data_IF_188979668169
#
_entry.id   IF_188979668169
#
_cell.length_a   1.000
_cell.length_b   1.000
_cell.length_c   1.000
_cell.angle_alpha   90.00
_cell.angle_beta   90.00
_cell.angle_gamma   90.00
#
_symmetry.space_group_name_H-M   'P 1'
#
loop_
_entity.id
_entity.type
_entity.pdbx_description
1 polymer ?
#
# COMPACT_ATOMS: atom_id res chain seq x y z
N UNK A 1 5.62 -17.28 -12.56
CA UNK A 1 5.34 -17.78 -11.30
C UNK A 1 3.87 -18.51 -11.23
N UNK A 2 3.60 -19.78 -11.52
CA UNK A 2 1.93 -20.19 -11.01
C UNK A 2 1.71 -20.74 -10.17
N UNK A 3 1.38 -19.96 -9.10
CA UNK A 3 0.81 -20.54 -7.86
C UNK A 3 -0.24 -21.40 -8.16
N UNK A 4 -0.74 -22.47 -7.33
CA UNK A 4 -2.13 -22.93 -7.28
C UNK A 4 -2.94 -22.63 -6.51
N UNK A 5 -4.60 -22.52 -7.04
CA UNK A 5 -5.81 -21.96 -6.52
C UNK A 5 -5.53 -21.96 -4.39
N UNK A 6 -5.66 -23.27 -4.55
CA UNK A 6 -5.08 -23.47 -2.87
C UNK A 6 -4.31 -23.04 -2.05
N UNK A 7 -3.06 -22.98 -2.61
CA UNK A 7 -1.59 -22.05 -2.16
C UNK A 7 -2.14 -20.78 -2.31
N UNK A 8 -2.26 -19.81 -3.12
CA UNK A 8 -2.88 -18.99 -3.27
C UNK A 8 -4.12 -18.23 -2.22
N UNK A 9 -5.27 -18.90 -1.73
CA UNK A 9 -6.10 -19.13 -0.85
C UNK A 9 -5.50 -19.40 0.85
N UNK A 10 -4.61 -20.09 0.93
CA UNK A 10 -4.26 -20.08 1.95
C UNK A 10 -3.14 -18.55 2.46
N UNK A 11 -2.18 -18.47 1.54
CA UNK A 11 -1.61 -17.48 1.38
C UNK A 11 -2.17 -15.96 1.75
N UNK A 12 -3.22 -16.17 0.95
CA UNK A 12 -4.69 -14.63 1.71
C UNK A 12 -4.87 -14.84 2.77
N UNK A 13 -5.79 -16.06 2.98
CA UNK A 13 -5.42 -16.37 4.78
C UNK A 13 -4.98 -16.19 5.97
N UNK A 14 -3.46 -16.73 5.59
CA UNK A 14 -2.59 -16.11 6.81
C UNK A 14 -1.82 -14.66 7.05
N UNK A 15 -2.09 -13.86 5.44
CA UNK A 15 -2.05 -12.21 5.38
C UNK A 15 -3.08 -11.46 6.20
N UNK A 16 -4.77 -12.08 5.45
CA UNK A 16 -5.59 -11.09 6.82
C UNK A 16 -5.37 -11.54 8.17
N UNK A 17 -5.08 -12.70 8.59
CA UNK A 17 -4.90 -13.18 9.91
C UNK A 17 -3.75 -12.01 10.87
N UNK A 18 -2.24 -11.81 9.81
CA UNK A 18 -1.90 -11.14 10.46
C UNK A 18 -1.97 -9.37 10.65
N UNK A 19 -3.17 -9.27 10.19
CA UNK A 19 -4.15 -7.82 10.08
C UNK A 19 -4.83 -7.50 11.22
N UNK A 20 -5.14 -8.88 12.16
CA UNK A 20 -5.52 -8.86 13.44
C UNK A 20 -4.99 -8.58 14.66
N UNK A 21 -3.63 -8.72 14.43
CA UNK A 21 -2.35 -8.50 15.24
C UNK A 21 -0.76 -7.88 14.66
N UNK A 22 -1.06 -6.39 13.81
CA UNK A 22 -0.42 -6.31 12.75
C UNK A 22 1.45 -6.05 13.00
N UNK A 23 2.01 -7.01 12.69
CA UNK A 23 3.77 -7.24 12.45
C UNK A 23 4.60 -6.74 11.22
N UNK A 24 3.73 -5.83 10.30
CA UNK A 24 4.25 -5.90 9.01
C UNK A 24 5.40 -5.24 9.28
N UNK A 25 5.56 -4.54 9.58
CA UNK A 25 6.95 -3.63 9.70
C UNK A 25 7.47 -2.98 10.98
N UNK A 26 8.78 -2.59 11.41
CA UNK A 26 9.67 -2.88 12.22
C UNK A 26 9.12 -2.15 13.68
N UNK A 27 7.91 -1.27 13.74
CA UNK A 27 7.46 -1.06 14.85
C UNK A 27 5.89 -1.67 15.83
N UNK A 28 6.25 -3.15 15.11
CA UNK A 28 5.40 -3.66 15.89
C UNK A 28 4.22 -3.45 16.95
N UNK A 29 3.35 -2.51 16.36
CA UNK A 29 2.61 -2.25 16.92
C UNK A 29 1.30 -3.13 17.46
N UNK A 30 1.43 -4.16 16.49
CA UNK A 30 0.32 -5.29 17.08
C UNK A 30 -1.22 -4.06 17.19
N UNK A 31 -1.71 -3.62 16.30
CA UNK A 31 -3.03 -3.03 16.44
C UNK A 31 -3.69 -3.94 15.10
N UNK A 32 -4.97 -3.51 15.53
CA UNK A 32 -6.01 -4.92 14.57
C UNK A 32 -6.39 -3.57 13.80
N UNK A 33 -6.13 -3.88 11.95
CA UNK A 33 -6.14 -2.98 11.52
C UNK A 33 -7.54 -3.26 10.57
N UNK A 34 -8.73 -4.44 11.09
CA UNK A 34 -9.78 -4.35 10.66
C UNK A 34 -10.76 -3.22 11.76
N UNK A 35 -10.19 -3.32 12.76
CA UNK A 35 -10.90 -2.35 13.80
C UNK A 35 -10.65 -0.94 13.78
N UNK A 36 -9.06 -0.55 14.12
CA UNK A 36 -8.68 0.60 14.00
C UNK A 36 -7.11 0.94 13.19
N UNK A 37 -6.87 2.10 12.91
CA UNK A 37 -6.04 2.69 11.88
C UNK A 37 -4.45 3.37 13.13
N UNK A 38 -5.20 2.87 14.34
CA UNK A 38 -3.93 3.14 15.35
C UNK A 38 -2.31 2.83 15.09
N UNK A 39 -1.46 3.63 15.49
CA UNK A 39 0.09 2.89 15.07
C UNK A 39 0.23 4.38 14.34
N UNK A 40 1.81 4.46 14.17
CA UNK A 40 2.31 5.35 13.67
C UNK A 40 2.05 5.60 11.82
N UNK A 41 1.88 3.96 11.43
CA UNK A 41 1.87 3.94 10.24
C UNK A 41 0.06 4.50 9.53
N UNK A 42 -0.57 4.68 10.83
CA UNK A 42 -2.20 5.08 10.58
C UNK A 42 -2.78 4.38 9.05
N UNK A 43 -2.63 3.40 8.93
CA UNK A 43 -3.36 2.48 7.77
C UNK A 43 -3.79 1.39 8.90
N UNK A 44 -5.52 0.74 7.98
CA UNK A 44 -6.49 -0.12 8.29
C UNK A 44 -5.98 -0.90 7.26
N UNK A 45 -7.23 -1.95 7.00
CA UNK A 45 -6.95 -3.23 6.52
C UNK A 45 -7.50 -2.97 5.07
N UNK A 46 -7.75 -1.71 4.08
CA UNK A 46 -8.01 -1.29 3.15
C UNK A 46 -7.12 -0.59 2.73
N UNK A 47 -6.50 -0.33 1.10
CA UNK A 47 -5.17 0.46 0.50
C UNK A 47 -6.27 1.85 0.77
N UNK A 48 -5.32 2.79 0.70
CA UNK A 48 -5.28 4.20 0.59
C UNK A 48 -4.50 4.75 -0.43
N UNK A 49 -4.83 5.21 -1.36
CA UNK A 49 -4.28 5.96 -3.08
C UNK A 49 -4.30 7.19 -2.89
N UNK A 50 -3.17 7.93 -3.06
CA UNK A 50 -3.34 9.57 -3.15
C UNK A 50 -3.61 9.45 -5.03
N UNK A 51 -2.68 8.86 -5.45
CA UNK A 51 -2.85 9.24 -7.14
C UNK A 51 -2.39 8.04 -8.02
N UNK A 52 -2.32 7.96 -9.24
CA UNK A 52 -1.62 6.59 -9.94
C UNK A 52 -2.19 7.20 -11.19
N UNK A 53 -0.84 6.98 -12.33
CA UNK A 53 -1.00 7.24 -14.03
C UNK A 53 0.13 6.86 -14.11
N UNK A 54 0.63 7.36 -15.98
CA UNK A 54 1.83 7.48 -15.86
C UNK A 54 3.16 8.14 -15.37
N UNK A 55 4.33 7.56 -15.16
CA UNK A 55 5.35 8.33 -14.37
C UNK A 55 6.72 8.16 -15.35
N UNK A 56 7.14 9.29 -15.41
CA UNK A 56 8.38 9.48 -16.45
C UNK A 56 9.71 9.86 -15.49
N UNK A 57 9.24 9.94 -14.20
CA UNK A 57 10.87 10.04 -13.67
C UNK A 57 11.73 8.87 -13.48
N UNK A 58 11.43 8.07 -13.77
CA UNK A 58 12.22 6.63 -13.78
C UNK A 58 13.44 6.74 -14.60
N UNK A 59 14.43 5.83 -14.64
CA UNK A 59 15.44 5.58 -15.87
C UNK A 59 14.90 5.39 -17.38
N UNK A 60 15.34 5.96 -17.97
CA UNK A 60 14.79 5.88 -20.12
C UNK A 60 14.10 4.27 -20.16
N UNK A 61 15.19 3.45 -19.60
CA UNK A 61 14.93 2.01 -19.84
C UNK A 61 13.47 1.46 -19.21
N UNK A 62 12.80 2.01 -18.38
CA UNK A 62 12.40 1.63 -17.41
C UNK A 62 10.88 2.18 -18.00
N UNK A 63 10.81 3.85 -18.11
CA UNK A 63 9.72 4.54 -18.13
C UNK A 63 9.32 3.90 -20.21
N UNK A 64 10.28 4.05 -20.98
CA UNK A 64 9.79 3.45 -21.86
C UNK A 64 9.41 5.18 -23.16
N UNK A 65 8.22 4.21 -23.48
CA UNK A 65 7.23 5.70 -24.46
C UNK A 65 6.32 6.08 -23.57
N UNK A 66 5.61 5.29 -22.85
CA UNK A 66 4.31 5.61 -22.15
C UNK A 66 4.52 5.93 -20.88
N UNK A 67 5.85 6.11 -19.84
CA UNK A 67 6.02 6.06 -18.58
C UNK A 67 5.53 4.56 -17.58
N UNK A 68 6.38 4.96 -16.94
CA UNK A 68 6.03 3.38 -15.93
C UNK A 68 4.58 3.47 -14.88
N UNK A 69 4.15 2.29 -15.02
CA UNK A 69 2.83 3.16 -14.17
C UNK A 69 3.02 3.36 -12.80
N UNK A 70 2.65 4.15 -12.01
CA UNK A 70 3.03 3.83 -10.50
C UNK A 70 1.27 4.42 -9.94
N UNK A 71 1.26 3.98 -8.63
CA UNK A 71 0.74 3.89 -7.57
C UNK A 71 1.08 4.97 -6.35
N UNK A 72 0.40 5.68 -6.01
CA UNK A 72 0.96 6.64 -4.73
C UNK A 72 0.15 5.87 -3.85
N UNK A 73 0.05 5.84 -2.97
CA UNK A 73 -0.57 4.92 -1.39
C UNK A 73 -0.37 6.22 -0.78
N UNK A 74 -1.14 5.77 0.24
CA UNK A 74 -1.22 7.25 1.87
C UNK A 74 -0.76 6.29 2.97
N UNK A 75 -0.24 6.87 3.79
CA UNK A 75 0.82 6.83 4.74
C UNK A 75 1.77 6.42 4.52
N UNK A 76 2.90 6.46 5.87
CA UNK A 76 4.52 5.91 5.84
C UNK A 76 4.33 5.65 7.46
N UNK A 77 5.03 4.19 7.45
CA UNK A 77 5.68 4.06 8.57
C UNK A 77 6.80 4.46 9.66
N UNK A 78 7.66 5.54 8.59
CA UNK A 78 8.19 5.69 8.83
C UNK A 78 7.75 7.93 8.66
N UNK A 79 8.72 8.56 9.70
CA UNK A 79 8.50 10.29 9.73
C UNK A 79 9.67 10.93 9.40
N UNK A 80 10.14 10.92 8.60
CA UNK A 80 11.16 11.40 7.53
C UNK A 80 11.08 13.15 7.59
N UNK A 81 12.07 13.79 8.52
CA UNK A 81 11.74 14.70 8.33
C UNK A 81 12.40 15.75 7.12
N UNK A 82 12.59 15.28 6.04
CA UNK A 82 12.27 15.65 4.98
C UNK A 82 12.17 14.91 4.01
N UNK A 83 11.05 15.00 4.11
CA UNK A 83 9.86 13.15 3.25
C UNK A 83 9.53 14.56 1.88
N UNK A 84 9.82 14.30 0.68
CA UNK A 84 9.00 14.81 -0.23
C UNK A 84 7.88 14.77 -0.50
N UNK A 85 7.41 13.52 -0.34
CA UNK A 85 5.94 12.88 -0.41
C UNK A 85 5.04 13.31 1.11
N UNK A 86 5.35 14.50 1.64
CA UNK A 86 4.84 14.41 3.52
C UNK A 86 3.45 14.85 3.03
N UNK A 87 2.43 15.06 2.15
CA UNK A 87 1.06 15.40 2.38
C UNK A 87 0.79 13.95 2.62
N UNK A 88 1.33 13.09 1.06
CA UNK A 88 0.76 11.98 1.27
C UNK A 88 1.06 10.94 1.93
N UNK A 89 2.33 10.91 2.57
CA UNK A 89 2.90 9.75 3.79
C UNK A 89 2.48 10.52 5.08
N UNK A 90 1.84 11.82 5.11
CA UNK A 90 1.87 11.78 7.19
C UNK A 90 0.54 12.95 7.14
N UNK A 91 0.23 13.26 5.81
CA UNK A 91 -1.57 14.48 6.05
C UNK A 91 -2.32 13.08 5.76
N UNK A 92 -2.54 12.03 5.38
CA UNK A 92 -3.30 11.38 4.72
C UNK A 92 -4.12 11.18 3.53
N UNK A 93 -3.58 12.15 2.72
CA UNK A 93 -4.11 12.51 1.55
C UNK A 93 -4.14 11.54 0.68
N UNK A 94 -5.30 10.56 0.53
CA UNK A 94 -6.01 10.08 -0.48
C UNK A 94 -7.29 9.39 -0.18
N UNK A 95 -7.91 8.60 -1.18
CA UNK A 95 -8.82 7.83 -1.19
C UNK A 95 -9.27 6.49 -0.56
N UNK A 96 -9.78 5.77 0.69
CA UNK A 96 -9.67 4.51 0.79
C UNK A 96 -10.54 3.67 -0.20
N UNK A 97 -10.07 2.87 -1.21
CA UNK A 97 -10.45 1.96 -2.31
C UNK A 97 -11.01 0.32 -1.50
N UNK A 98 -11.17 0.03 -2.44
CA UNK A 98 -11.27 -1.57 -1.82
C UNK A 98 -10.20 -2.22 -3.09
N UNK A 99 -10.29 -3.75 -3.11
CA UNK A 99 -8.97 -4.51 -3.42
C UNK A 99 -9.31 -4.99 -5.40
N UNK A 100 -10.49 -4.86 -5.46
CA UNK A 100 -11.32 -4.72 -6.71
C UNK A 100 -10.99 -3.44 -7.79
N UNK A 101 -11.18 -2.55 -7.13
CA UNK A 101 -10.70 -0.87 -7.55
C UNK A 101 -9.02 -0.97 -7.58
N UNK A 102 -8.33 -1.31 -6.76
CA UNK A 102 -7.12 -1.13 -6.55
C UNK A 102 -6.68 -2.19 -7.93
N UNK A 103 -7.03 -3.01 -8.09
CA UNK A 103 -7.04 -3.97 -9.19
C UNK A 103 -6.92 -3.79 -10.80
N UNK A 104 -8.51 -2.86 -10.40
CA UNK A 104 -8.42 -2.10 -11.86
C UNK A 104 -7.07 -1.05 -12.24
N UNK A 105 -6.88 -0.03 -11.05
CA UNK A 105 -5.41 0.45 -11.16
C UNK A 105 -4.72 -0.28 -11.99
N UNK A 106 -4.22 -1.43 -11.60
CA UNK A 106 -2.75 -2.08 -12.01
C UNK A 106 -3.03 -2.73 -13.21
N UNK A 107 -4.51 -2.65 -14.26
CA UNK A 107 -4.60 -3.61 -15.17
C UNK A 107 -4.33 -2.56 -16.27
#
# INVERSE_FOLDING_TARGET
>A
MKLSGAELEGRIEKLYGILENCTLCPRNCRVNRFSSKNGSCRTGARPIVSSFGPHFGEESFLVGNSGSGTIFFTNCNLNCVFCQNWEISQMGAGEEIDVEELSKIML
#
